data_IF_073414611806
#
_entry.id   IF_073414611806
#
_cell.length_a   1.000
_cell.length_b   1.000
_cell.length_c   1.000
_cell.angle_alpha   90.00
_cell.angle_beta   90.00
_cell.angle_gamma   90.00
#
_symmetry.space_group_name_H-M   'P 1'
#
loop_
_entity.id
_entity.type
_entity.pdbx_description
1 polymer ?
#
# COMPACT_ATOMS: atom_id res chain seq x y z
N UNK A 1 52.39 27.27 -28.09
CA UNK A 1 50.94 26.71 -29.04
C UNK A 1 50.87 25.79 -29.37
N UNK A 2 51.01 24.93 -28.75
CA UNK A 2 51.08 23.95 -29.11
C UNK A 2 50.05 22.94 -27.77
N UNK A 3 50.53 23.35 -26.41
CA UNK A 3 49.78 22.69 -25.42
C UNK A 3 47.76 22.71 -25.44
N UNK A 4 48.04 23.85 -26.51
CA UNK A 4 45.81 24.38 -26.10
C UNK A 4 45.56 22.69 -27.17
N UNK A 5 46.24 22.90 -28.37
CA UNK A 5 45.30 21.12 -29.07
C UNK A 5 45.40 19.94 -28.51
N UNK A 6 46.20 19.33 -27.21
CA UNK A 6 46.30 18.50 -26.56
C UNK A 6 45.04 18.62 -25.53
N UNK A 7 44.98 19.66 -24.93
CA UNK A 7 43.92 19.97 -23.47
C UNK A 7 42.60 19.86 -24.43
N UNK A 8 42.44 20.27 -25.61
CA UNK A 8 40.97 20.40 -26.51
C UNK A 8 40.76 18.85 -26.97
N UNK A 9 41.58 17.94 -27.26
CA UNK A 9 41.28 16.54 -27.77
C UNK A 9 41.23 15.90 -26.40
N UNK A 10 41.66 16.00 -25.22
CA UNK A 10 40.99 15.12 -24.20
C UNK A 10 39.91 15.50 -23.74
N UNK A 11 39.63 16.86 -23.49
CA UNK A 11 38.10 17.17 -22.99
C UNK A 11 37.08 16.66 -23.84
N UNK A 12 37.02 16.79 -24.71
CA UNK A 12 36.46 16.20 -26.07
C UNK A 12 35.74 14.91 -25.93
N UNK A 13 37.23 14.15 -26.11
CA UNK A 13 37.20 12.43 -25.71
C UNK A 13 36.50 12.07 -24.33
N UNK A 14 36.80 13.10 -23.07
CA UNK A 14 35.87 12.75 -21.86
C UNK A 14 34.37 13.10 -22.19
N UNK A 15 34.20 13.83 -22.88
CA UNK A 15 32.85 14.19 -23.30
C UNK A 15 32.27 13.52 -23.73
N UNK A 16 32.69 12.88 -25.06
CA UNK A 16 32.04 11.55 -25.44
C UNK A 16 31.98 10.26 -25.17
N UNK A 17 33.00 10.15 -23.67
CA UNK A 17 32.80 9.07 -22.93
C UNK A 17 31.62 8.62 -22.31
N UNK A 18 31.44 10.44 -21.58
CA UNK A 18 30.29 10.15 -20.35
C UNK A 18 28.80 10.25 -21.42
N UNK A 19 28.69 10.22 -23.00
CA UNK A 19 27.43 10.29 -23.47
C UNK A 19 27.43 8.51 -23.92
N UNK A 20 28.19 7.93 -24.14
CA UNK A 20 27.96 6.11 -23.99
C UNK A 20 27.64 5.40 -22.65
N UNK A 21 27.77 5.45 -21.63
CA UNK A 21 27.03 5.31 -20.45
C UNK A 21 25.48 4.67 -20.85
N UNK A 22 25.21 3.99 -20.34
CA UNK A 22 24.13 3.06 -20.48
C UNK A 22 23.34 4.33 -19.70
N UNK A 23 22.18 5.04 -19.89
CA UNK A 23 21.08 5.97 -18.45
C UNK A 23 21.08 4.42 -17.93
N UNK A 24 20.99 4.14 -16.62
CA UNK A 24 20.54 3.07 -15.55
C UNK A 24 18.98 3.27 -16.38
N UNK A 25 18.45 2.35 -16.61
CA UNK A 25 16.84 1.99 -17.21
C UNK A 25 16.48 2.15 -15.22
N UNK A 26 16.08 2.96 -15.03
CA UNK A 26 15.20 2.97 -13.84
C UNK A 26 14.00 2.23 -13.75
N UNK A 27 14.13 0.76 -13.80
CA UNK A 27 13.25 -0.29 -13.92
C UNK A 27 12.17 0.22 -12.54
N UNK A 28 11.24 1.03 -12.65
CA UNK A 28 10.17 0.76 -11.36
C UNK A 28 10.27 -0.30 -10.58
N UNK A 29 10.65 -0.63 -9.86
CA UNK A 29 10.75 -1.07 -8.60
C UNK A 29 9.12 -1.05 -8.68
N UNK A 30 8.49 -2.17 -8.61
CA UNK A 30 6.89 -2.23 -7.81
C UNK A 30 7.36 -1.82 -6.00
N UNK A 31 7.84 -0.71 -6.34
CA UNK A 31 7.72 -0.06 -4.56
C UNK A 31 6.09 0.06 -3.80
N UNK A 32 5.90 -0.99 -3.12
CA UNK A 32 4.95 -0.97 -2.29
C UNK A 32 4.92 0.37 -1.80
N UNK A 33 4.28 1.54 -1.75
CA UNK A 33 4.16 2.21 -0.40
C UNK A 33 3.30 1.58 0.53
N UNK A 34 3.87 1.81 1.88
CA UNK A 34 3.58 1.26 3.04
C UNK A 34 3.59 2.23 4.17
N UNK A 35 2.66 2.38 5.41
CA UNK A 35 2.18 3.33 5.45
C UNK A 35 1.66 2.70 7.32
N UNK A 36 1.74 3.26 7.98
CA UNK A 36 1.76 3.18 9.34
C UNK A 36 1.49 3.64 10.31
N UNK A 37 0.15 3.29 11.20
CA UNK A 37 -0.29 4.33 12.08
C UNK A 37 -1.00 3.69 13.69
N UNK A 38 -0.79 4.01 14.30
CA UNK A 38 -1.49 3.30 16.27
C UNK A 38 -2.18 4.25 16.42
N UNK A 39 -3.20 3.04 16.46
CA UNK A 39 -4.55 4.78 17.52
C UNK A 39 -4.51 3.96 18.93
N UNK A 40 -5.26 4.39 19.80
CA UNK A 40 -5.65 4.49 21.19
C UNK A 40 -7.14 3.95 20.93
N UNK A 41 -7.98 3.42 21.15
CA UNK A 41 -9.18 3.16 20.63
C UNK A 41 -9.93 3.33 22.29
N UNK A 42 -9.06 3.28 23.46
CA UNK A 42 -9.75 3.57 24.96
C UNK A 42 -9.74 2.14 26.00
N UNK A 43 -10.29 2.05 27.02
CA UNK A 43 -10.57 0.91 27.22
C UNK A 43 -8.97 -0.26 27.44
N UNK A 44 -7.69 0.54 27.20
CA UNK A 44 -6.91 -0.33 27.20
C UNK A 44 -6.41 -1.24 25.64
N UNK A 45 -7.41 -1.10 24.64
CA UNK A 45 -7.20 -1.49 23.38
C UNK A 45 -6.82 -0.58 23.08
N UNK A 46 -5.60 -1.01 21.92
CA UNK A 46 -5.21 -0.24 20.63
C UNK A 46 -4.54 -0.94 19.36
N UNK A 47 -4.76 -0.31 18.42
CA UNK A 47 -5.11 -0.77 17.11
C UNK A 47 -3.49 -0.39 16.39
N UNK A 48 -2.40 -0.99 15.55
CA UNK A 48 -1.62 -0.79 14.77
C UNK A 48 -1.82 -0.97 13.85
N UNK A 49 -2.04 -0.44 12.60
CA UNK A 49 -2.67 -0.38 11.23
C UNK A 49 -1.40 -0.29 9.67
N UNK A 50 -1.21 -1.31 9.57
CA UNK A 50 -0.24 -0.87 8.32
C UNK A 50 -0.96 -1.50 6.80
N UNK A 51 -0.79 -0.26 6.06
CA UNK A 51 -1.59 -0.32 4.90
C UNK A 51 -0.48 -0.25 3.46
N UNK A 52 -0.56 -1.69 2.41
CA UNK A 52 0.66 -1.66 1.69
C UNK A 52 -0.22 -1.47 0.34
N UNK A 53 0.35 -0.64 -0.71
CA UNK A 53 -0.45 -0.65 -1.62
C UNK A 53 0.37 -0.96 -3.05
N UNK A 54 -0.04 -2.03 -3.50
CA UNK A 54 1.22 -2.10 -4.76
C UNK A 54 0.09 -1.82 -6.03
N UNK A 55 1.26 -0.76 -6.54
CA UNK A 55 0.57 -0.37 -8.06
C UNK A 55 0.74 -1.01 -8.84
N UNK A 56 -0.32 -1.14 -9.84
CA UNK A 56 -0.47 -1.73 -11.13
C UNK A 56 1.03 -1.29 -12.14
N UNK A 57 0.95 -1.58 -13.27
CA UNK A 57 1.98 -1.53 -13.97
C UNK A 57 1.10 -0.62 -15.42
N UNK A 58 0.56 -0.39 -15.30
CA UNK A 58 -0.02 0.39 -16.38
C UNK A 58 -1.27 1.12 -16.15
N UNK A 59 -1.73 2.23 -17.50
CA UNK A 59 -2.66 3.07 -17.02
C UNK A 59 -4.16 2.56 -16.88
N UNK A 60 -4.20 1.11 -17.14
CA UNK A 60 -5.94 -0.01 -17.58
C UNK A 60 -5.26 -0.61 -16.09
N UNK A 61 -4.75 -0.72 -14.96
CA UNK A 61 -4.03 -1.37 -14.22
C UNK A 61 -4.80 -1.87 -13.11
N UNK A 62 -5.30 -2.93 -13.02
CA UNK A 62 -5.41 -3.67 -11.64
C UNK A 62 -4.35 -3.38 -10.63
N UNK A 63 -4.83 -2.67 -9.07
CA UNK A 63 -3.87 -2.20 -8.48
C UNK A 63 -4.65 -3.17 -7.16
N UNK A 64 -3.77 -3.59 -5.83
CA UNK A 64 -4.14 -4.05 -4.85
C UNK A 64 -3.94 -3.38 -3.27
N UNK A 65 -4.92 -3.47 -2.57
CA UNK A 65 -3.76 -2.83 -1.21
C UNK A 65 -4.58 -3.89 -0.07
N UNK A 66 -3.73 -3.68 0.94
CA UNK A 66 -4.41 -4.74 1.87
C UNK A 66 -3.97 -3.76 3.40
N UNK A 67 -4.51 -3.88 3.98
CA UNK A 67 -5.02 -3.06 5.36
C UNK A 67 -4.99 -4.41 6.40
N UNK A 68 -3.87 -4.31 7.10
CA UNK A 68 -3.25 -5.09 8.46
C UNK A 68 -3.81 -4.55 9.49
N UNK A 69 -4.68 -4.81 10.88
CA UNK A 69 -4.82 -4.55 11.77
C UNK A 69 -4.38 -5.32 13.16
N UNK A 70 -3.15 -4.83 13.66
CA UNK A 70 -2.89 -5.66 14.93
C UNK A 70 -3.60 -5.40 15.96
N UNK A 71 -4.23 -5.79 16.62
CA UNK A 71 -5.40 -4.99 18.43
C UNK A 71 -4.66 -5.85 18.96
N UNK A 72 -3.85 -4.97 20.35
CA UNK A 72 -3.73 -5.24 21.89
C UNK A 72 -4.85 -4.83 22.45
N UNK A 73 -4.45 -5.58 23.82
CA UNK A 73 -5.42 -5.28 24.95
C UNK A 73 -4.56 -5.14 26.03
N UNK A 74 -4.07 -3.87 26.63
CA UNK A 74 -2.65 -3.10 27.31
C UNK A 74 -1.24 -3.95 26.69
N UNK A 75 -1.12 -3.35 25.70
CA UNK A 75 -0.13 -4.31 25.13
C UNK A 75 -0.09 -5.50 24.42
N UNK A 76 -0.87 -6.69 25.37
CA UNK A 76 -0.55 -7.70 24.61
C UNK A 76 -1.33 -7.85 23.51
N UNK A 77 -0.89 -8.74 22.33
CA UNK A 77 -1.82 -8.85 21.04
C UNK A 77 -3.07 -9.42 21.64
N UNK A 78 -3.85 -9.57 21.01
CA UNK A 78 -5.38 -10.11 21.15
C UNK A 78 -5.91 -10.96 19.84
N UNK A 79 -5.74 -9.64 18.50
CA UNK A 79 -6.32 -10.08 17.39
C UNK A 79 -5.33 -9.43 16.04
N UNK A 80 -5.16 -10.57 15.01
CA UNK A 80 -4.66 -9.80 13.72
C UNK A 80 -5.62 -9.78 12.56
N UNK A 81 -6.14 -8.43 12.19
CA UNK A 81 -7.57 -8.86 11.16
C UNK A 81 -6.90 -7.98 9.56
N UNK A 82 -6.63 -8.86 8.47
CA UNK A 82 -6.50 -8.17 7.36
C UNK A 82 -7.07 -8.46 6.27
N UNK A 83 -7.69 -6.95 5.61
CA UNK A 83 -8.52 -7.20 4.33
C UNK A 83 -7.36 -6.78 3.29
N UNK A 84 -7.95 -7.63 2.27
CA UNK A 84 -7.33 -7.18 0.82
C UNK A 84 -8.34 -6.75 -0.41
N UNK A 85 -8.26 -5.84 -1.13
CA UNK A 85 -9.03 -5.27 -1.61
C UNK A 85 -8.05 -5.18 -3.20
N UNK A 86 -9.05 -5.02 -4.49
CA UNK A 86 -8.28 -5.07 -5.61
C UNK A 86 -9.24 -4.14 -6.47
N UNK A 87 -8.73 -3.21 -6.61
CA UNK A 87 -8.92 -2.22 -7.58
C UNK A 87 -9.12 -1.83 -9.21
N UNK A 88 -9.68 -1.56 -9.85
CA UNK A 88 -9.03 -1.47 -11.44
C UNK A 88 -10.00 -0.08 -11.10
N UNK A 89 -8.91 0.79 -12.53
CA UNK A 89 -9.17 2.41 -13.07
C UNK A 89 -9.07 2.26 -14.59
N UNK A 90 -10.17 2.88 -15.06
CA UNK A 90 -10.35 2.48 -16.66
C UNK A 90 -10.27 4.26 -16.84
N UNK A 91 -9.66 4.99 -16.26
CA UNK A 91 -9.48 6.93 -16.33
C UNK A 91 -10.54 7.54 -16.54
N UNK A 92 -11.67 7.16 -16.14
CA UNK A 92 -12.56 8.04 -15.28
C UNK A 92 -13.03 6.92 -14.16
N UNK A 93 -13.26 6.13 -13.95
CA UNK A 93 -13.66 5.67 -13.00
C UNK A 93 -13.15 4.36 -12.35
N UNK A 94 -13.22 4.58 -10.87
CA UNK A 94 -12.12 3.40 -10.03
C UNK A 94 -13.31 2.51 -9.31
N UNK A 95 -13.33 1.43 -9.24
CA UNK A 95 -13.53 0.62 -8.27
C UNK A 95 -13.50 -0.84 -7.84
N UNK A 96 -14.16 -1.48 -6.78
CA UNK A 96 -13.40 -2.37 -6.02
C UNK A 96 -14.00 -3.72 -7.01
N UNK A 97 -12.79 -4.41 -7.15
CA UNK A 97 -13.47 -5.60 -8.10
C UNK A 97 -13.19 -6.66 -7.74
N UNK A 98 -13.10 -7.19 -6.30
CA UNK A 98 -12.67 -8.07 -5.21
C UNK A 98 -12.47 -7.75 -4.03
N UNK A 99 -13.09 -8.69 -3.06
CA UNK A 99 -11.62 -8.97 -1.38
C UNK A 99 -11.53 -9.68 -1.00
N UNK A 100 -10.69 -9.68 -0.21
CA UNK A 100 -10.35 -11.27 0.47
C UNK A 100 -9.99 -10.95 2.19
N UNK A 101 -10.40 -11.68 3.01
CA UNK A 101 -9.88 -11.11 4.29
C UNK A 101 -9.55 -12.28 4.77
N UNK A 102 -8.43 -12.22 5.78
CA UNK A 102 -8.21 -13.14 6.92
C UNK A 102 -8.01 -12.39 8.19
N UNK A 103 -8.03 -13.52 9.36
CA UNK A 103 -7.50 -13.30 10.74
C UNK A 103 -6.71 -13.93 11.48
N UNK A 104 -6.35 -13.85 12.57
CA UNK A 104 -5.45 -14.61 13.64
C UNK A 104 -6.14 -13.79 14.96
N UNK A 105 -6.46 -15.06 15.74
CA UNK A 105 -7.01 -14.57 17.38
C UNK A 105 -6.12 -15.52 18.27
N UNK A 106 -6.33 -14.40 19.49
CA UNK A 106 -5.36 -14.93 20.92
C UNK A 106 -6.83 -15.77 21.43
N UNK A 107 -5.93 -16.62 22.42
CA UNK A 107 -7.29 -17.65 23.02
C UNK A 107 -8.00 -16.66 23.89
N UNK A 108 -9.13 -16.82 23.96
CA UNK A 108 -10.33 -16.48 24.67
C UNK A 108 -11.18 -15.12 24.07
N UNK A 109 -10.35 -15.01 22.64
CA UNK A 109 -11.15 -13.64 22.05
C UNK A 109 -11.84 -14.40 21.20
N UNK A 110 -13.02 -13.47 20.62
CA UNK A 110 -14.05 -14.17 19.56
C UNK A 110 -14.35 -13.15 18.48
N UNK A 111 -14.56 -13.48 16.99
CA UNK A 111 -14.62 -12.45 15.85
C UNK A 111 -16.03 -12.79 15.28
N UNK A 112 -16.86 -12.31 15.43
CA UNK A 112 -18.30 -11.93 14.63
C UNK A 112 -18.63 -10.91 14.58
N UNK A 113 -19.98 -11.29 13.33
CA UNK A 113 -20.81 -10.35 12.63
C UNK A 113 -19.76 -9.12 11.84
N UNK A 114 -18.77 -10.16 11.04
CA UNK A 114 -18.64 -9.33 9.68
C UNK A 114 -18.86 -8.98 8.88
N UNK A 115 -18.90 -8.24 8.30
CA UNK A 115 -19.55 -7.29 7.15
C UNK A 115 -17.96 -6.65 6.04
N UNK A 116 -18.11 -7.33 4.69
CA UNK A 116 -17.35 -6.84 3.74
C UNK A 116 -18.56 -5.57 2.89
N UNK A 117 -17.82 -4.17 3.22
CA UNK A 117 -18.40 -3.72 2.32
C UNK A 117 -17.90 -2.83 1.13
N UNK A 118 -18.20 -2.96 -0.63
CA UNK A 118 -16.54 -2.32 -1.36
C UNK A 118 -18.07 -1.09 -2.13
N UNK A 119 -17.93 0.02 -1.88
CA UNK A 119 -18.20 1.32 -2.58
C UNK A 119 -17.57 1.54 -3.92
N UNK A 120 -17.95 1.59 -5.17
CA UNK A 120 -17.81 1.87 -6.37
C UNK A 120 -17.57 3.61 -6.66
N UNK A 121 -16.67 4.43 -6.73
CA UNK A 121 -16.98 5.74 -6.78
C UNK A 121 -16.69 6.09 -8.30
N UNK A 122 -17.65 6.84 -8.93
CA UNK A 122 -18.05 7.58 -10.20
C UNK A 122 -16.97 8.59 -10.66
N UNK A 123 -16.22 8.43 -9.42
CA UNK A 123 -14.69 10.04 -9.86
C UNK A 123 -13.45 9.15 -9.29
N UNK A 124 -12.40 10.19 -9.86
CA UNK A 124 -11.26 9.95 -9.60
C UNK A 124 -10.48 9.82 -8.37
N UNK A 125 -11.65 10.23 -7.27
CA UNK A 125 -11.16 9.41 -5.79
C UNK A 125 -10.72 8.04 -5.28
N UNK A 126 -11.39 7.24 -6.60
CA UNK A 126 -10.88 6.10 -5.58
C UNK A 126 -12.37 4.83 -5.06
N UNK A 127 -12.08 3.87 -5.34
CA UNK A 127 -12.89 2.81 -4.95
C UNK A 127 -12.55 2.55 -3.11
N UNK A 128 -13.30 2.30 -2.33
CA UNK A 128 -13.05 1.65 -1.24
C UNK A 128 -14.08 0.54 -0.83
N UNK A 129 -13.20 -0.46 -0.07
CA UNK A 129 -13.33 -1.91 0.49
C UNK A 129 -13.23 -1.38 2.15
N UNK A 130 -14.32 -1.96 2.81
CA UNK A 130 -14.47 -1.71 4.68
C UNK A 130 -14.94 -3.02 5.12
N UNK A 131 -13.80 -3.69 6.08
CA UNK A 131 -14.37 -4.96 6.72
C UNK A 131 -15.02 -4.26 8.15
N UNK A 132 -16.15 -4.40 8.28
CA UNK A 132 -16.49 -4.34 9.65
C UNK A 132 -16.84 -5.65 10.51
N UNK A 133 -16.65 -6.10 12.14
CA UNK A 133 -16.80 -6.96 12.68
C UNK A 133 -17.11 -6.65 14.50
N UNK A 134 -17.04 -7.88 15.09
CA UNK A 134 -17.03 -7.29 16.42
C UNK A 134 -15.79 -8.52 17.48
N UNK A 135 -15.01 -7.91 17.90
CA UNK A 135 -13.80 -8.77 18.40
C UNK A 135 -14.31 -8.69 20.26
N UNK A 136 -14.98 -9.89 20.24
CA UNK A 136 -15.68 -10.16 22.06
C UNK A 136 -16.84 -9.16 22.19
N UNK A 137 -16.67 -8.21 22.65
CA UNK A 137 -17.45 -6.95 22.71
C UNK A 137 -17.39 -5.46 21.86
N UNK A 138 -15.91 -5.62 21.44
CA UNK A 138 -15.40 -4.48 21.11
C UNK A 138 -15.66 -4.19 19.41
N UNK A 139 -16.16 -2.97 18.56
CA UNK A 139 -16.68 -3.13 17.49
C UNK A 139 -15.00 -2.66 17.00
N UNK A 140 -14.99 -3.51 15.75
CA UNK A 140 -13.55 -2.98 14.53
C UNK A 140 -14.21 -2.74 13.27
N UNK A 141 -13.41 -1.74 12.74
CA UNK A 141 -13.17 -1.13 11.21
C UNK A 141 -12.05 -1.51 10.62
N UNK A 142 -12.12 -2.04 9.51
CA UNK A 142 -10.69 -1.74 8.38
C UNK A 142 -10.99 -1.49 7.39
N UNK A 143 -10.53 -0.16 6.84
CA UNK A 143 -10.41 0.27 5.65
C UNK A 143 -9.65 -0.14 4.97
N UNK A 144 -9.81 0.17 3.30
CA UNK A 144 -8.72 -0.14 2.33
C UNK A 144 -9.57 0.79 1.01
N UNK A 145 -8.74 1.82 1.09
CA UNK A 145 -8.61 3.38 0.04
C UNK A 145 -7.83 3.07 -0.99
#
# INVERSE_FOLDING_TARGET
MVLSKKICSTILALVLICCVLPLPQAHATDASETLFFVEDLGNGISVETTIEIFPGVTRNSSTSAVTTSNYKNNGVWIATVALKAYFTYNGITAGVTGTEYSKSLASGWSYTNHKITATNVSSSSGGTATLTATLKDFPINVPVR
#
